data_IF_743704305271
#
_entry.id   IF_743704305271
#
_cell.length_a   1.000
_cell.length_b   1.000
_cell.length_c   1.000
_cell.angle_alpha   90.00
_cell.angle_beta   90.00
_cell.angle_gamma   90.00
#
_symmetry.space_group_name_H-M   'P 1'
#
loop_
_entity.id
_entity.type
_entity.pdbx_description
1 polymer ?
#
# COMPACT_ATOMS: atom_id res chain seq x y z
N UNK A 1 5.55 34.11 8.97
CA UNK A 1 4.92 33.52 8.76
C UNK A 1 4.92 32.23 7.92
N UNK A 2 5.87 30.57 8.77
CA UNK A 2 6.67 29.88 8.30
C UNK A 2 5.93 28.94 7.73
N UNK A 3 5.46 28.93 6.60
CA UNK A 3 5.24 27.39 5.56
C UNK A 3 6.04 26.42 5.98
N UNK A 4 6.00 25.55 7.18
CA UNK A 4 6.62 24.33 7.35
C UNK A 4 6.04 23.28 5.97
N UNK A 5 7.30 23.51 5.54
CA UNK A 5 7.54 22.34 4.60
C UNK A 5 6.90 21.08 5.02
N UNK A 6 5.57 20.91 4.48
CA UNK A 6 5.39 19.63 4.78
C UNK A 6 5.90 18.81 3.81
N UNK A 7 6.98 17.81 4.38
CA UNK A 7 7.59 16.56 3.18
C UNK A 7 6.62 16.01 3.06
N UNK A 8 6.86 16.09 1.47
CA UNK A 8 5.85 15.34 0.68
C UNK A 8 6.15 14.00 0.87
N UNK A 9 5.40 13.13 1.33
CA UNK A 9 5.41 11.76 1.76
C UNK A 9 5.42 10.61 0.09
N UNK A 10 6.01 9.83 -0.07
CA UNK A 10 6.21 9.61 -1.39
C UNK A 10 5.25 8.15 -0.65
N UNK A 11 4.47 8.20 -2.04
CA UNK A 11 3.51 7.10 -1.83
C UNK A 11 3.62 6.25 -2.96
N UNK A 12 4.09 6.65 -3.75
CA UNK A 12 4.78 4.80 -5.15
C UNK A 12 6.37 5.42 -5.11
N UNK A 13 6.93 4.27 -5.87
CA UNK A 13 8.81 4.31 -6.16
C UNK A 13 7.81 2.83 -7.45
N UNK A 14 8.35 4.12 -8.39
CA UNK A 14 7.97 2.75 -9.76
C UNK A 14 9.57 2.84 -9.91
N UNK A 15 10.09 1.47 -10.38
CA UNK A 15 11.00 0.97 -11.07
C UNK A 15 11.32 0.02 -12.46
N UNK A 16 12.18 0.26 -13.52
CA UNK A 16 11.74 -0.58 -14.07
C UNK A 16 13.41 -0.68 -15.36
N UNK A 17 13.65 -1.80 -15.37
CA UNK A 17 15.14 -1.80 -16.04
C UNK A 17 15.41 -0.73 -17.12
N UNK A 18 16.66 -0.48 -17.16
CA UNK A 18 17.42 0.80 -17.78
C UNK A 18 16.77 2.22 -17.48
N UNK A 19 16.32 2.65 -16.66
CA UNK A 19 16.00 3.99 -16.20
C UNK A 19 15.83 3.69 -14.75
N UNK A 20 16.08 5.42 -14.49
CA UNK A 20 16.10 5.53 -12.91
C UNK A 20 14.60 5.37 -12.21
N UNK A 21 14.85 5.17 -10.85
CA UNK A 21 13.58 4.50 -10.24
C UNK A 21 12.29 6.20 -10.37
N UNK A 22 11.15 6.15 -10.28
CA UNK A 22 10.31 7.61 -10.26
C UNK A 22 10.28 7.42 -9.06
N UNK A 23 10.30 8.75 -8.15
CA UNK A 23 8.64 8.72 -7.13
C UNK A 23 7.70 9.49 -7.28
N UNK A 24 6.99 9.29 -6.92
CA UNK A 24 5.31 9.49 -6.86
C UNK A 24 5.08 10.42 -5.11
N UNK A 25 4.30 11.51 -5.48
CA UNK A 25 3.70 11.95 -3.78
C UNK A 25 1.99 12.54 -4.62
N UNK A 26 1.48 13.16 -3.47
CA UNK A 26 0.07 13.47 -3.89
C UNK A 26 0.33 14.21 -5.23
N UNK A 27 1.36 15.37 -5.20
CA UNK A 27 1.22 16.11 -5.97
C UNK A 27 2.49 16.24 -7.02
N UNK A 28 3.39 15.86 -6.93
CA UNK A 28 4.42 15.90 -7.97
C UNK A 28 5.08 14.17 -8.24
N UNK A 29 5.69 14.39 -9.12
CA UNK A 29 6.52 13.11 -9.87
C UNK A 29 7.76 12.97 -10.60
N UNK A 30 8.76 12.55 -9.63
CA UNK A 30 10.33 12.85 -9.39
C UNK A 30 11.01 12.05 -9.49
N UNK A 31 12.52 11.84 -10.99
CA UNK A 31 13.25 10.72 -10.36
C UNK A 31 14.20 11.01 -9.72
N UNK A 32 14.36 9.65 -9.03
CA UNK A 32 15.31 9.20 -7.73
C UNK A 32 17.26 10.22 -8.12
N UNK A 33 17.15 10.46 -7.40
CA UNK A 33 18.99 10.45 -7.21
C UNK A 33 19.89 9.59 -6.95
N UNK A 34 19.67 8.54 -8.40
CA UNK A 34 20.52 7.46 -8.13
C UNK A 34 20.64 6.58 -9.69
N UNK A 35 21.22 5.49 -9.72
CA UNK A 35 21.70 4.98 -10.92
C UNK A 35 19.95 4.55 -11.38
N UNK A 36 20.22 4.21 -13.18
CA UNK A 36 19.21 3.41 -13.56
C UNK A 36 19.48 1.63 -13.34
N UNK A 37 18.34 1.19 -13.13
CA UNK A 37 17.88 0.07 -12.41
C UNK A 37 18.51 -1.50 -13.54
N UNK A 38 18.92 -2.17 -12.18
CA UNK A 38 19.38 -3.43 -13.24
C UNK A 38 18.41 -4.44 -13.29
N UNK A 39 18.83 -5.62 -13.94
CA UNK A 39 17.85 -6.65 -14.12
C UNK A 39 17.96 -7.40 -12.39
N UNK A 40 18.79 -7.30 -12.04
CA UNK A 40 19.87 -8.05 -10.65
C UNK A 40 18.52 -7.23 -9.32
N UNK A 41 18.57 -5.85 -9.60
CA UNK A 41 18.18 -5.21 -8.94
C UNK A 41 16.68 -5.39 -8.40
N UNK A 42 15.96 -5.61 -9.46
CA UNK A 42 14.27 -6.14 -9.10
C UNK A 42 14.68 -7.55 -8.63
N UNK A 43 15.57 -8.42 -8.97
CA UNK A 43 15.59 -9.89 -8.37
C UNK A 43 15.77 -9.93 -6.98
N UNK A 44 16.48 -9.05 -6.39
CA UNK A 44 17.03 -8.39 -4.90
C UNK A 44 15.63 -7.95 -4.54
N UNK A 45 15.13 -7.06 -4.67
CA UNK A 45 13.67 -6.57 -4.38
C UNK A 45 12.65 -7.60 -3.98
N UNK A 46 12.57 -8.61 -5.14
CA UNK A 46 11.37 -9.52 -5.02
C UNK A 46 11.64 -10.46 -4.15
N UNK A 47 13.45 -11.08 -3.87
CA UNK A 47 13.65 -12.09 -2.65
C UNK A 47 13.45 -11.18 -1.78
N UNK A 48 13.79 -10.10 -0.97
CA UNK A 48 13.44 -9.43 0.05
C UNK A 48 11.57 -8.93 0.02
N UNK A 49 11.58 -9.27 -0.67
CA UNK A 49 9.68 -8.65 -0.69
C UNK A 49 9.31 -10.30 -0.03
N UNK A 50 9.48 -11.22 -0.82
CA UNK A 50 9.09 -12.73 -0.66
C UNK A 50 9.83 -12.92 0.76
N UNK A 51 10.65 -12.32 1.97
CA UNK A 51 11.13 -12.73 2.72
C UNK A 51 11.95 -14.19 2.41
N UNK A 52 12.89 -14.02 1.30
CA UNK A 52 13.57 -15.25 0.97
C UNK A 52 12.91 -16.53 0.61
N UNK A 53 11.46 -16.36 0.47
CA UNK A 53 10.35 -17.81 0.08
C UNK A 53 9.93 -17.18 -0.76
N UNK A 54 10.51 -17.17 -2.00
CA UNK A 54 9.38 -17.21 -3.49
C UNK A 54 8.45 -18.25 -3.10
N UNK A 55 8.46 -19.31 -3.08
CA UNK A 55 7.30 -19.98 -3.13
C UNK A 55 6.18 -20.04 -1.88
N UNK A 56 6.34 -19.03 -0.84
CA UNK A 56 5.02 -19.22 0.00
C UNK A 56 4.55 -17.68 -0.49
N UNK A 57 5.01 -17.52 -1.14
CA UNK A 57 4.33 -16.24 -1.74
C UNK A 57 3.72 -16.12 -3.35
N UNK A 58 3.69 -17.82 -3.97
CA UNK A 58 3.72 -18.02 -5.04
C UNK A 58 1.92 -17.72 -5.31
N UNK A 59 1.43 -17.34 -4.70
CA UNK A 59 -0.08 -16.64 -4.88
C UNK A 59 -0.41 -15.82 -5.19
N UNK A 60 0.46 -14.79 -4.16
CA UNK A 60 0.08 -13.19 -4.64
C UNK A 60 1.01 -13.42 -6.09
N UNK A 61 2.02 -13.85 -6.56
CA UNK A 61 3.12 -13.41 -7.69
C UNK A 61 2.06 -13.68 -8.80
N UNK A 62 1.00 -14.93 -8.82
CA UNK A 62 0.47 -15.30 -9.78
C UNK A 62 -0.80 -14.25 -9.62
N UNK A 63 -1.18 -13.42 -8.94
CA UNK A 63 -2.14 -12.19 -8.83
C UNK A 63 -1.25 -10.80 -9.55
N UNK A 64 -0.13 -11.37 -8.95
CA UNK A 64 0.93 -9.57 -9.93
C UNK A 64 1.32 -8.93 -9.21
N UNK A 65 1.14 -9.17 -7.43
CA UNK A 65 1.68 -8.27 -6.31
C UNK A 65 2.14 -9.41 -5.67
N UNK A 66 3.18 -8.59 -5.07
CA UNK A 66 3.18 -9.05 -2.96
C UNK A 66 2.86 -8.24 -1.87
N UNK A 67 2.87 -8.34 -1.10
CA UNK A 67 2.71 -7.64 0.06
C UNK A 67 3.95 -8.08 1.73
N UNK A 68 4.65 -6.69 1.79
CA UNK A 68 5.58 -7.24 2.83
C UNK A 68 5.64 -6.64 3.99
N UNK A 69 6.11 -7.43 5.10
CA UNK A 69 6.43 -6.56 6.03
C UNK A 69 6.52 -5.51 6.18
N UNK A 70 5.78 -4.68 7.25
CA UNK A 70 5.12 -3.08 6.96
C UNK A 70 4.23 -2.43 5.63
N UNK A 71 3.51 -3.30 5.36
CA UNK A 71 2.12 -3.10 4.47
C UNK A 71 2.51 -2.66 3.20
N UNK A 72 3.72 -2.67 2.74
CA UNK A 72 3.81 -2.02 1.76
C UNK A 72 3.67 -3.30 0.32
N UNK A 73 2.79 -2.67 -0.41
CA UNK A 73 2.51 -3.66 -1.92
C UNK A 73 3.30 -3.41 -3.34
N UNK A 74 3.61 -4.52 -3.33
CA UNK A 74 4.58 -4.83 -4.63
C UNK A 74 4.19 -4.70 -5.94
N UNK A 75 3.83 -3.91 -6.96
CA UNK A 75 3.27 -4.24 -8.08
C UNK A 75 4.02 -4.93 -8.42
N UNK A 76 3.81 -6.40 -9.44
CA UNK A 76 4.78 -7.18 -10.50
C UNK A 76 4.70 -6.89 -11.95
N UNK A 77 5.51 -6.74 -12.87
CA UNK A 77 5.29 -6.31 -14.15
C UNK A 77 6.15 -7.55 -14.75
N UNK A 78 6.05 -8.17 -15.54
CA UNK A 78 6.84 -9.17 -16.52
C UNK A 78 6.90 -10.01 -17.46
N UNK A 79 7.30 -11.06 -17.90
CA UNK A 79 6.84 -12.10 -18.74
C UNK A 79 6.00 -13.09 -17.62
N UNK A 80 4.57 -13.30 -18.05
CA UNK A 80 3.84 -14.29 -17.18
C UNK A 80 3.84 -15.59 -18.16
N UNK A 81 3.80 -16.61 -17.04
CA UNK A 81 3.74 -18.60 -17.75
C UNK A 81 2.85 -19.25 -16.94
N UNK A 82 2.43 -20.06 -17.81
CA UNK A 82 1.28 -21.32 -17.17
C UNK A 82 1.03 -22.00 -18.43
N UNK A 83 1.04 -23.09 -17.69
CA UNK A 83 0.71 -24.89 -18.51
C UNK A 83 -0.18 -24.75 -19.25
N UNK A 84 -1.35 -23.58 -19.29
CA UNK A 84 -3.23 -23.88 -20.13
C UNK A 84 -3.31 -22.68 -20.59
N UNK A 85 -4.34 -22.34 -21.22
CA UNK A 85 -4.87 -21.48 -21.79
C UNK A 85 -5.18 -20.69 -20.77
N UNK A 86 -4.91 -19.31 -20.43
CA UNK A 86 -5.96 -18.43 -19.13
C UNK A 86 -5.37 -19.09 -17.99
N UNK A 87 -4.57 -19.82 -17.57
CA UNK A 87 -3.34 -19.94 -16.11
C UNK A 87 -2.42 -19.47 -15.87
N UNK A 88 -2.33 -18.24 -15.17
CA UNK A 88 -0.78 -18.19 -14.83
C UNK A 88 -0.28 -18.92 -13.59
N UNK A 89 0.81 -19.38 -13.56
CA UNK A 89 1.70 -19.96 -12.72
C UNK A 89 2.61 -19.15 -12.19
N UNK A 90 3.19 -18.40 -12.81
CA UNK A 90 3.84 -17.00 -12.09
C UNK A 90 3.99 -16.07 -13.14
N UNK A 91 5.05 -15.17 -12.55
CA UNK A 91 5.89 -14.19 -13.65
C UNK A 91 7.24 -14.27 -13.64
N UNK A 92 8.18 -14.56 -14.82
CA UNK A 92 9.30 -14.21 -15.19
C UNK A 92 9.97 -13.11 -15.62
N UNK A 93 11.31 -12.64 -15.61
CA UNK A 93 12.02 -12.09 -16.08
C UNK A 93 11.03 -10.77 -16.12
N UNK A 94 11.48 -10.17 -14.55
CA UNK A 94 10.57 -8.79 -14.57
C UNK A 94 11.23 -7.71 -15.14
N UNK A 95 10.49 -6.82 -15.63
CA UNK A 95 10.66 -5.68 -16.33
C UNK A 95 10.79 -4.52 -15.51
N UNK A 96 9.62 -4.64 -14.49
CA UNK A 96 9.37 -3.64 -13.78
C UNK A 96 8.61 -3.88 -12.33
N UNK A 97 8.72 -2.88 -11.03
CA UNK A 97 7.98 -3.00 -10.27
C UNK A 97 7.70 -1.72 -9.69
N UNK A 98 6.30 -1.40 -8.87
CA UNK A 98 6.13 -0.67 -8.40
C UNK A 98 5.79 -0.91 -6.77
N UNK A 99 6.24 0.09 -5.73
CA UNK A 99 6.28 -0.19 -4.89
C UNK A 99 5.47 1.14 -4.11
N UNK A 100 3.84 0.49 -3.66
CA UNK A 100 3.31 1.30 -3.10
C UNK A 100 3.37 1.37 -1.56
N UNK A 101 3.38 2.81 -0.65
CA UNK A 101 3.96 2.81 0.18
C UNK A 101 2.68 3.27 1.33
N UNK A 102 2.02 2.52 2.44
CA UNK A 102 0.71 3.04 3.19
C UNK A 102 1.44 4.37 4.26
N UNK A 103 0.65 4.84 4.12
CA UNK A 103 0.63 6.03 5.28
C UNK A 103 -0.17 6.29 6.02
N UNK A 104 -0.35 6.54 7.50
CA UNK A 104 -1.17 6.97 8.48
C UNK A 104 -1.56 8.70 8.24
N UNK A 105 -2.44 8.78 8.24
CA UNK A 105 -2.75 10.72 8.22
C UNK A 105 -3.37 11.38 9.88
N UNK A 106 -2.66 10.88 10.55
CA UNK A 106 -2.98 11.23 12.09
C UNK A 106 -3.64 12.38 11.98
N UNK A 107 -5.28 12.65 12.07
CA UNK A 107 -6.03 14.09 12.57
C UNK A 107 -6.92 13.99 11.34
N UNK A 108 -7.05 13.49 10.59
CA UNK A 108 -7.33 13.95 8.95
C UNK A 108 -9.04 13.07 9.61
N UNK A 109 -9.34 12.62 11.00
CA UNK A 109 -10.98 12.31 11.19
C UNK A 109 -11.10 13.45 12.24
N UNK A 110 -10.48 14.35 12.78
CA UNK A 110 -10.74 15.30 14.00
C UNK A 110 -11.58 16.23 13.75
N UNK A 111 -12.21 16.44 12.28
CA UNK A 111 -13.21 17.44 12.13
C UNK A 111 -14.75 16.68 11.93
N UNK A 112 -14.47 15.30 11.35
CA UNK A 112 -15.30 14.28 11.26
C UNK A 112 -15.88 13.49 12.71
N UNK A 113 -15.06 12.88 13.58
CA UNK A 113 -15.63 12.69 14.85
C UNK A 113 -16.52 12.64 15.49
N UNK A 114 -16.55 14.34 16.08
CA UNK A 114 -17.48 15.28 16.82
C UNK A 114 -18.64 14.89 15.88
N UNK A 115 -18.90 15.22 15.03
CA UNK A 115 -19.85 14.86 14.14
C UNK A 115 -20.79 13.60 13.79
N UNK A 116 -19.96 12.40 14.11
CA UNK A 116 -20.42 10.99 13.76
C UNK A 116 -20.60 10.66 15.51
N UNK A 117 -20.32 11.51 16.71
CA UNK A 117 -20.39 11.02 17.84
C UNK A 117 -21.53 11.71 18.81
N UNK A 118 -21.88 12.80 17.74
CA UNK A 118 -22.82 14.20 18.04
C UNK A 118 -23.88 13.37 18.72
N UNK A 119 -24.71 12.74 18.38
CA UNK A 119 -26.52 11.49 19.10
C UNK A 119 -26.07 10.41 19.03
N UNK A 120 -24.66 9.95 19.72
CA UNK A 120 -24.66 8.74 19.81
C UNK A 120 -23.88 8.11 18.21
N UNK A 121 -23.43 6.61 18.54
CA UNK A 121 -23.14 5.78 17.08
C UNK A 121 -24.31 6.04 15.94
N UNK A 122 -24.40 6.16 14.50
CA UNK A 122 -25.20 6.25 13.98
C UNK A 122 -24.69 5.68 12.29
N UNK A 123 -25.32 4.54 12.25
CA UNK A 123 -25.29 4.26 10.61
C UNK A 123 -24.29 4.81 9.81
N UNK A 124 -22.99 4.67 9.46
CA UNK A 124 -22.76 5.80 8.50
C UNK A 124 -21.92 5.48 7.48
N UNK A 125 -21.92 6.33 5.82
CA UNK A 125 -21.37 5.26 4.98
C UNK A 125 -20.64 6.91 4.21
N UNK A 126 -19.02 6.52 4.17
CA UNK A 126 -18.26 7.26 3.67
C UNK A 126 -18.10 6.88 2.09
N UNK A 127 -18.58 7.93 1.26
CA UNK A 127 -19.07 8.58 -0.24
C UNK A 127 -17.44 9.09 -0.60
N UNK A 128 -17.09 8.60 -1.47
CA UNK A 128 -15.54 9.60 -2.51
C UNK A 128 -15.52 9.24 -3.95
N UNK A 129 -15.00 9.84 -4.77
CA UNK A 129 -14.33 9.35 -6.18
C UNK A 129 -12.92 7.91 -5.20
N UNK A 130 -12.56 7.26 -6.48
CA UNK A 130 -11.02 6.77 -6.20
C UNK A 130 -9.96 7.29 -5.83
N UNK A 131 -9.37 7.51 -4.86
CA UNK A 131 -8.18 8.01 -4.44
C UNK A 131 -8.30 9.17 -3.66
N UNK A 132 -9.46 9.50 -3.04
CA UNK A 132 -9.43 10.44 -2.39
C UNK A 132 -9.84 10.03 -0.59
N UNK A 133 -8.99 9.45 -0.49
CA UNK A 133 -8.66 9.24 1.46
C UNK A 133 -9.14 7.93 2.43
N UNK A 134 -10.89 7.31 1.37
CA UNK A 134 -11.87 7.18 2.38
C UNK A 134 -11.34 5.93 3.24
N UNK A 135 -10.22 5.11 2.74
CA UNK A 135 -9.26 4.36 3.74
C UNK A 135 -8.70 4.90 4.41
N UNK A 136 -7.67 5.97 4.34
CA UNK A 136 -7.15 6.30 5.25
C UNK A 136 -8.02 7.26 6.58
N UNK A 137 -9.47 7.99 6.10
CA UNK A 137 -9.88 8.42 6.59
C UNK A 137 -10.63 7.14 7.78
N UNK A 138 -11.05 6.11 6.86
CA UNK A 138 -11.81 5.12 8.14
C UNK A 138 -10.34 4.30 8.74
N UNK A 139 -9.49 4.22 8.49
CA UNK A 139 -8.55 4.14 9.23
C UNK A 139 -8.24 4.64 10.73
N UNK A 140 -8.42 6.27 10.75
CA UNK A 140 -7.82 7.34 11.33
C UNK A 140 -9.18 7.16 12.22
N UNK A 141 -10.17 7.03 11.51
CA UNK A 141 -11.46 6.60 12.47
C UNK A 141 -11.76 5.28 13.69
N UNK A 142 -11.27 4.46 12.70
CA UNK A 142 -10.85 3.41 13.84
C UNK A 142 -10.15 3.71 14.71
N UNK A 143 -8.42 4.02 14.28
CA UNK A 143 -7.75 4.12 15.54
C UNK A 143 -8.46 5.04 16.84
N UNK A 144 -8.91 6.25 16.36
CA UNK A 144 -9.30 7.83 17.02
C UNK A 144 -10.44 6.56 17.92
N UNK A 145 -11.27 5.82 17.73
CA UNK A 145 -12.82 5.62 18.48
C UNK A 145 -11.86 4.33 19.07
N UNK A 146 -10.78 3.98 18.79
CA UNK A 146 -10.14 2.66 19.46
C UNK A 146 -9.12 3.15 20.76
N UNK A 147 -8.50 4.50 20.47
CA UNK A 147 -7.93 4.86 21.43
C UNK A 147 -8.52 5.56 22.55
N UNK A 148 -10.17 6.28 22.28
CA UNK A 148 -10.96 6.83 23.18
C UNK A 148 -12.15 5.50 23.99
N UNK A 149 -11.24 4.41 23.72
CA UNK A 149 -11.68 3.15 24.72
C UNK A 149 -13.21 2.47 23.59
N UNK A 150 -13.71 2.84 22.93
CA UNK A 150 -14.27 1.87 22.16
C UNK A 150 -14.07 1.00 21.57
N UNK A 151 -14.73 -0.29 21.92
CA UNK A 151 -14.41 -1.39 21.27
C UNK A 151 -14.93 -1.58 19.87
N UNK A 152 -14.08 -1.86 19.01
CA UNK A 152 -14.19 -2.03 17.37
C UNK A 152 -14.38 -3.28 17.25
N UNK A 153 -15.13 -3.39 15.91
CA UNK A 153 -14.91 -4.89 14.99
C UNK A 153 -14.86 -4.47 13.82
N UNK A 154 -13.36 -4.67 13.24
CA UNK A 154 -12.98 -4.33 11.88
C UNK A 154 -13.37 -5.78 11.37
N UNK A 155 -14.58 -5.33 9.92
CA UNK A 155 -14.41 -6.46 8.52
C UNK A 155 -13.47 -5.79 7.06
N UNK A 156 -12.57 -6.39 7.53
CA UNK A 156 -11.43 -5.53 5.96
C UNK A 156 -11.05 -7.23 5.34
N UNK A 157 -12.09 -7.10 4.15
CA UNK A 157 -12.23 -7.77 3.51
C UNK A 157 -11.06 -7.96 2.26
N UNK A 158 -10.18 -6.56 2.65
CA UNK A 158 -9.11 -6.75 1.28
C UNK A 158 -7.77 -5.72 1.89
N UNK A 159 -8.12 -6.42 3.20
CA UNK A 159 -6.91 -5.76 3.81
C UNK A 159 -6.00 -4.57 3.90
N UNK A 160 -6.80 -3.56 3.43
CA UNK A 160 -6.79 -2.19 3.30
C UNK A 160 -6.93 -1.25 4.22
N UNK A 161 -7.24 -1.04 5.62
CA UNK A 161 -7.53 -1.11 6.99
C UNK A 161 -6.60 -1.07 7.50
N UNK A 162 -5.90 -2.42 7.85
CA UNK A 162 -5.31 -3.15 8.44
C UNK A 162 -4.10 -3.21 8.25
N UNK A 163 -3.88 -3.23 7.07
CA UNK A 163 -2.78 -3.66 5.93
C UNK A 163 -1.69 -4.55 6.33
N UNK A 164 -3.04 -5.91 6.40
CA UNK A 164 -2.31 -7.62 7.02
C UNK A 164 -0.97 -8.02 6.53
N UNK A 165 0.02 -8.52 6.92
CA UNK A 165 1.08 -9.06 6.58
C UNK A 165 0.91 -10.33 7.28
N UNK A 166 0.91 -11.53 7.04
CA UNK A 166 0.89 -12.79 7.37
C UNK A 166 -0.33 -13.03 8.28
N UNK A 167 -1.44 -12.34 8.58
CA UNK A 167 -2.24 -12.43 9.46
C UNK A 167 -2.35 -11.16 10.57
N UNK A 168 -1.29 -10.62 10.65
CA UNK A 168 -0.73 -9.15 11.68
C UNK A 168 -0.94 -7.81 10.95
N UNK A 169 -1.64 -7.26 11.28
CA UNK A 169 -1.71 -5.69 11.34
C UNK A 169 -0.35 -4.53 11.27
N UNK A 170 -0.40 -4.25 10.36
CA UNK A 170 1.15 -3.77 9.92
C UNK A 170 0.84 -1.78 10.65
N UNK A 171 0.01 -1.89 10.45
CA UNK A 171 -0.57 -0.09 10.86
C UNK A 171 -1.44 0.07 12.36
N UNK A 172 -0.83 0.90 12.91
CA UNK A 172 -1.73 1.31 14.05
C UNK A 172 -2.63 1.74 13.94
#
# INVERSE_FOLDING_TARGET
HTQRDRQELVEEICCRIGQVPVLLTQAHVYPAECRAILAGDLDYLLERATGASVYAAGEQIRQGYLQTSGGCRVGLCGCAYGQAAGQIDGIRQLSSVSVRIPHAVPGCADALLPQLLRDGFCSTLILSPPGNGKTTLLRECVRRLSDMGTRISLMDERGEIAVLYQGIPQMD
#
